data_IF_539028414845
#
_entry.id   IF_539028414845
#
_cell.length_a   1.000
_cell.length_b   1.000
_cell.length_c   1.000
_cell.angle_alpha   90.00
_cell.angle_beta   90.00
_cell.angle_gamma   90.00
#
_symmetry.space_group_name_H-M   'P 1'
#
loop_
_entity.id
_entity.type
_entity.pdbx_description
1 polymer ?
#
# COMPACT_ATOMS: atom_id res chain seq x y z
N UNK A 1 1.73 6.59 49.04
CA UNK A 1 2.95 6.47 47.73
C UNK A 1 2.73 5.88 46.77
N UNK A 2 2.57 4.41 47.28
CA UNK A 2 2.76 4.04 46.39
C UNK A 2 0.87 3.74 45.47
N UNK A 3 -0.17 3.82 45.70
CA UNK A 3 -1.37 3.68 44.94
C UNK A 3 -1.70 4.94 44.32
N UNK A 4 -0.94 6.22 43.92
CA UNK A 4 -0.86 7.10 43.36
C UNK A 4 -0.10 6.78 42.03
N UNK A 5 0.45 6.11 42.15
CA UNK A 5 1.63 5.31 40.79
C UNK A 5 0.87 4.66 40.19
N UNK A 6 0.27 3.49 41.04
CA UNK A 6 -1.10 2.65 39.76
C UNK A 6 -1.68 3.31 39.21
N UNK A 7 -1.93 4.60 39.85
CA UNK A 7 -3.64 5.58 38.66
C UNK A 7 -2.92 6.05 37.86
N UNK A 8 -1.56 6.72 37.73
CA UNK A 8 -0.43 6.87 36.83
C UNK A 8 -0.57 6.26 35.63
N UNK A 9 -0.51 5.24 35.88
CA UNK A 9 0.05 3.87 34.24
C UNK A 9 -1.50 3.83 33.96
N UNK A 10 -2.34 3.39 34.58
CA UNK A 10 -3.96 3.31 33.50
C UNK A 10 -4.44 4.57 32.55
N UNK A 11 -3.54 5.78 32.93
CA UNK A 11 -3.87 6.91 32.34
C UNK A 11 -2.93 7.05 30.94
N UNK A 12 -2.50 6.77 31.25
CA UNK A 12 -1.14 6.80 30.15
C UNK A 12 -1.42 5.62 29.29
N UNK A 13 -2.25 4.67 29.38
CA UNK A 13 -2.51 3.79 27.78
C UNK A 13 -3.37 3.91 26.93
N UNK A 14 -4.26 4.99 27.46
CA UNK A 14 -5.92 5.61 26.84
C UNK A 14 -5.27 6.42 26.11
N UNK A 15 -4.12 7.07 25.63
CA UNK A 15 -3.65 7.79 24.71
C UNK A 15 -3.01 7.57 23.37
N UNK A 16 -2.60 6.41 23.77
CA UNK A 16 -1.65 5.65 22.72
C UNK A 16 -2.66 5.00 21.49
N UNK A 17 -4.00 5.21 21.09
CA UNK A 17 -4.87 4.63 20.09
C UNK A 17 -4.27 5.02 19.13
N UNK A 18 -3.36 4.71 18.35
CA UNK A 18 -2.72 4.84 16.93
C UNK A 18 -3.50 4.08 15.89
N UNK A 19 -4.69 5.17 15.42
CA UNK A 19 -5.71 3.96 14.55
C UNK A 19 -4.75 4.44 12.67
N UNK A 20 -4.28 3.24 12.46
CA UNK A 20 -3.39 2.81 11.96
C UNK A 20 -4.72 2.54 10.65
N UNK A 21 -5.61 3.36 10.26
CA UNK A 21 -6.42 3.40 8.49
C UNK A 21 -5.56 3.33 7.44
N UNK A 22 -5.18 2.00 7.35
CA UNK A 22 -4.99 1.36 5.91
C UNK A 22 -5.68 2.05 5.05
N UNK A 23 -5.36 2.89 3.75
CA UNK A 23 -5.97 3.84 3.02
C UNK A 23 -6.39 3.05 1.63
N UNK A 24 -7.86 2.74 1.41
CA UNK A 24 -7.99 2.25 0.02
C UNK A 24 -8.05 3.35 -0.77
N UNK A 25 -7.20 2.72 -2.49
CA UNK A 25 -7.02 3.25 -3.46
C UNK A 25 -8.47 4.13 -4.26
N UNK A 26 -9.74 2.97 -3.07
CA UNK A 26 -10.64 3.55 -4.28
C UNK A 26 -10.78 2.82 -5.44
N UNK A 27 -12.10 2.84 -6.08
CA UNK A 27 -11.88 1.74 -7.60
C UNK A 27 -10.52 2.97 -8.49
N UNK A 28 -9.86 1.91 -9.46
CA UNK A 28 -8.81 2.83 -9.91
C UNK A 28 -8.92 2.22 -11.10
N UNK A 29 -8.24 2.64 -12.59
CA UNK A 29 -7.97 1.70 -13.75
C UNK A 29 -6.22 2.57 -13.71
N UNK A 30 -5.94 1.33 -14.37
CA UNK A 30 -4.56 0.76 -15.02
C UNK A 30 -4.01 2.11 -15.50
N UNK A 31 -3.07 2.55 -15.50
CA UNK A 31 -2.87 3.47 -16.79
C UNK A 31 -1.59 2.89 -17.76
N UNK A 32 -1.04 2.31 -16.94
CA UNK A 32 0.70 1.60 -17.87
C UNK A 32 0.79 0.41 -16.33
N UNK A 33 1.45 -0.60 -17.00
CA UNK A 33 2.04 -1.57 -15.56
C UNK A 33 3.45 -1.63 -16.29
N UNK A 34 4.25 -1.95 -15.49
CA UNK A 34 6.08 -2.21 -15.74
C UNK A 34 6.56 -3.18 -14.66
N UNK A 35 8.17 -3.41 -15.24
CA UNK A 35 9.38 -3.32 -14.10
C UNK A 35 10.09 -3.07 -14.76
N UNK A 36 11.25 -3.37 -13.61
CA UNK A 36 12.32 -2.33 -14.09
C UNK A 36 12.63 -3.73 -14.51
N UNK A 37 14.46 -3.93 -15.22
CA UNK A 37 15.37 -4.90 -15.94
C UNK A 37 16.15 -4.79 -15.24
N UNK A 38 16.35 -3.67 -14.27
CA UNK A 38 17.27 -4.10 -12.94
C UNK A 38 17.72 -4.75 -11.68
N UNK A 39 16.35 -4.67 -11.09
CA UNK A 39 16.03 -5.37 -10.48
C UNK A 39 14.48 -5.88 -10.29
N UNK A 40 13.96 -6.80 -9.24
CA UNK A 40 12.83 -7.14 -9.18
C UNK A 40 11.45 -6.07 -8.99
N UNK A 41 11.70 -5.10 -9.30
CA UNK A 41 10.73 -4.14 -8.93
C UNK A 41 9.79 -3.73 -9.92
N UNK A 42 8.09 -4.45 -9.68
CA UNK A 42 7.17 -3.86 -10.77
C UNK A 42 6.37 -2.72 -10.13
N UNK A 43 5.71 -1.78 -11.50
CA UNK A 43 4.96 -0.91 -10.66
C UNK A 43 3.31 -0.82 -11.56
N UNK A 44 2.49 -0.10 -11.30
CA UNK A 44 1.69 -0.07 -11.49
C UNK A 44 1.32 1.84 -11.53
N UNK A 45 0.40 2.27 -12.69
CA UNK A 45 0.62 3.62 -12.83
C UNK A 45 -1.43 3.63 -12.83
N UNK A 46 -1.86 4.28 -11.67
CA UNK A 46 -3.02 4.21 -11.10
C UNK A 46 -3.55 5.65 -11.41
N UNK A 47 -4.99 5.97 -11.75
CA UNK A 47 -5.61 7.22 -12.52
C UNK A 47 -6.27 7.88 -10.88
N UNK A 48 -6.84 8.82 -10.98
CA UNK A 48 -7.59 9.47 -9.88
C UNK A 48 -6.08 10.38 -9.24
N UNK A 49 -6.99 10.55 -7.46
CA UNK A 49 -5.87 10.88 -6.95
C UNK A 49 -4.72 10.52 -5.83
N UNK A 50 -3.36 10.85 -6.28
CA UNK A 50 -2.36 9.97 -5.75
C UNK A 50 -2.44 9.41 -3.74
N UNK A 51 -1.67 8.19 -3.98
CA UNK A 51 -2.27 7.36 -2.58
C UNK A 51 -0.83 6.70 -1.82
N UNK A 52 -1.51 6.72 -0.32
CA UNK A 52 0.05 6.51 0.08
C UNK A 52 0.09 7.69 1.18
N UNK A 53 1.44 7.35 2.10
CA UNK A 53 1.59 8.23 2.93
C UNK A 53 2.33 9.38 2.36
N UNK A 54 2.27 10.74 3.24
CA UNK A 54 2.71 12.01 2.85
C UNK A 54 3.69 11.97 2.01
N UNK A 55 4.86 10.85 2.80
CA UNK A 55 6.25 10.85 2.68
C UNK A 55 6.78 9.88 1.16
N UNK A 56 5.59 9.71 0.99
CA UNK A 56 5.71 8.95 -0.52
C UNK A 56 4.46 8.90 -1.52
N UNK A 57 3.51 9.24 -1.53
CA UNK A 57 2.59 9.73 -2.10
C UNK A 57 2.28 9.91 -3.16
N UNK A 58 1.91 9.09 -4.53
CA UNK A 58 1.82 8.98 -5.90
C UNK A 58 0.83 7.97 -6.84
N UNK A 59 0.70 8.09 -7.47
CA UNK A 59 0.12 6.84 -8.40
C UNK A 59 0.99 6.23 -8.50
N UNK A 60 2.34 6.13 -8.77
CA UNK A 60 2.98 4.78 -9.02
C UNK A 60 3.26 3.84 -7.95
N UNK A 61 1.95 2.91 -8.04
CA UNK A 61 2.46 2.01 -6.83
C UNK A 61 3.05 0.44 -6.79
N UNK A 62 4.58 0.33 -6.17
CA UNK A 62 5.15 -0.61 -6.18
C UNK A 62 5.32 -1.70 -5.37
N UNK A 63 5.91 -2.94 -5.78
CA UNK A 63 6.28 -3.98 -5.43
C UNK A 63 7.25 -4.49 -5.44
N UNK A 64 7.64 -5.23 -4.86
CA UNK A 64 9.04 -6.58 -5.66
C UNK A 64 8.49 -7.65 -5.61
N UNK A 65 8.91 -8.47 -7.06
CA UNK A 65 7.81 -9.71 -7.38
C UNK A 65 8.61 -10.63 -6.91
N UNK A 66 9.53 -10.93 -6.33
CA UNK A 66 10.23 -12.17 -5.83
C UNK A 66 10.57 -12.15 -4.87
N UNK A 67 10.65 -10.58 -3.88
CA UNK A 67 10.62 -10.94 -2.34
C UNK A 67 8.98 -10.42 -1.45
N UNK A 68 8.54 -9.76 -2.58
CA UNK A 68 6.90 -9.59 -1.41
C UNK A 68 6.15 -10.79 -1.81
N UNK A 69 5.17 -11.19 -0.39
CA UNK A 69 4.61 -12.25 -0.90
C UNK A 69 3.46 -11.99 -1.48
N UNK A 70 3.00 -13.33 -2.28
CA UNK A 70 2.53 -13.41 -3.49
C UNK A 70 3.05 -12.08 -4.52
N UNK A 71 4.06 -11.49 -4.77
CA UNK A 71 4.33 -10.65 -5.74
C UNK A 71 4.21 -11.24 -7.55
N UNK A 72 4.55 -12.34 -7.82
CA UNK A 72 4.55 -12.52 -8.55
C UNK A 72 2.89 -13.01 -9.33
N UNK A 73 2.20 -13.67 -8.33
CA UNK A 73 0.64 -13.84 -8.09
C UNK A 73 0.16 -12.04 -8.58
N UNK A 74 0.18 -11.43 -7.90
CA UNK A 74 -0.34 -9.83 -7.58
C UNK A 74 0.31 -9.09 -9.05
N UNK A 75 1.33 -9.35 -9.37
CA UNK A 75 1.60 -9.21 -11.29
C UNK A 75 0.61 -9.77 -12.15
N UNK A 76 0.09 -10.81 -12.26
CA UNK A 76 -0.59 -11.75 -12.60
C UNK A 76 -1.95 -11.32 -12.81
N UNK A 77 -2.19 -10.72 -11.73
CA UNK A 77 -3.90 -10.37 -11.21
C UNK A 77 -3.51 -8.42 -11.95
N UNK A 78 -2.88 -8.18 -11.65
CA UNK A 78 -2.48 -6.76 -12.60
C UNK A 78 -2.22 -6.68 -13.59
N UNK A 79 -2.14 -7.25 -14.45
CA UNK A 79 -1.61 -7.42 -15.84
C UNK A 79 -2.98 -8.27 -16.62
N UNK A 80 -3.91 -8.85 -15.84
CA UNK A 80 -4.84 -9.43 -16.38
C UNK A 80 -5.85 -8.06 -16.38
N UNK A 81 -6.02 -7.42 -15.19
CA UNK A 81 -6.71 -5.94 -15.14
C UNK A 81 -6.18 -5.45 -16.09
N UNK A 82 -5.32 -4.72 -16.07
CA UNK A 82 -4.60 -3.95 -17.17
C UNK A 82 -4.85 -4.51 -18.72
N UNK A 83 -4.98 -5.44 -19.49
CA UNK A 83 -5.25 -6.08 -20.40
C UNK A 83 -6.74 -6.30 -20.14
N UNK A 84 -7.22 -6.80 -19.49
CA UNK A 84 -9.00 -6.83 -19.52
C UNK A 84 -9.78 -5.49 -19.64
N UNK A 85 -8.60 -4.08 -19.45
CA UNK A 85 -9.57 -3.07 -18.98
C UNK A 85 -10.57 -2.76 -17.76
N UNK A 86 -10.01 -3.92 -17.22
CA UNK A 86 -10.97 -3.81 -15.52
C UNK A 86 -10.22 -2.90 -14.68
N UNK A 87 -10.67 -2.34 -13.95
CA UNK A 87 -10.59 -1.75 -12.70
C UNK A 87 -9.94 -2.23 -11.72
N UNK A 88 -9.03 -1.87 -10.21
CA UNK A 88 -8.48 -2.63 -9.47
C UNK A 88 -8.95 -1.37 -8.10
N UNK A 89 -8.92 -1.96 -6.93
CA UNK A 89 -8.54 -1.25 -5.89
C UNK A 89 -7.51 -1.82 -5.10
N UNK A 90 -6.64 -1.25 -4.90
CA UNK A 90 -5.16 -1.19 -3.75
C UNK A 90 -5.94 -1.14 -2.44
N UNK A 91 -5.32 -1.77 -1.49
CA UNK A 91 -5.46 -1.19 -0.64
C UNK A 91 -3.89 -1.25 -0.01
N UNK A 92 -3.55 0.33 0.05
CA UNK A 92 -2.38 1.40 0.48
C UNK A 92 -1.96 1.04 2.07
N UNK A 93 -0.65 0.56 1.61
CA UNK A 93 0.35 0.50 2.91
C UNK A 93 0.38 1.68 3.81
N UNK A 94 0.28 1.70 4.90
CA UNK A 94 0.77 2.92 6.14
C UNK A 94 2.69 3.25 5.45
N UNK A 95 3.37 2.43 5.06
CA UNK A 95 4.38 2.47 4.73
C UNK A 95 4.57 2.25 3.50
N UNK A 96 5.82 3.61 3.22
CA UNK A 96 6.22 3.29 1.78
C UNK A 96 6.97 2.00 1.22
N UNK A 97 7.20 1.88 0.33
CA UNK A 97 7.62 0.72 -0.44
C UNK A 97 9.38 0.65 -0.07
N UNK A 98 9.85 -0.13 0.37
CA UNK A 98 10.78 -0.23 1.11
C UNK A 98 12.25 -0.51 0.49
N UNK A 99 12.28 -0.59 -1.03
CA UNK A 99 12.98 -0.25 -2.28
C UNK A 99 13.22 1.00 -2.63
N UNK A 100 12.19 1.32 -2.52
CA UNK A 100 12.23 2.67 -2.91
C UNK A 100 11.16 4.07 -2.02
N UNK A 101 11.77 4.58 -1.45
CA UNK A 101 10.84 4.81 -0.17
C UNK A 101 9.97 6.03 -0.44
N UNK A 102 9.95 6.77 -2.02
CA UNK A 102 9.70 7.98 -2.60
C UNK A 102 8.05 7.43 -3.31
N UNK A 103 8.23 5.81 -3.21
CA UNK A 103 6.60 5.48 -3.84
C UNK A 103 5.36 4.58 -2.51
N UNK A 104 4.33 4.54 -2.43
CA UNK A 104 3.25 4.02 -1.78
C UNK A 104 3.44 1.99 -2.65
N UNK A 105 3.37 1.05 -1.83
CA UNK A 105 2.77 -0.11 -1.99
C UNK A 105 1.65 -0.83 -1.66
N UNK A 106 1.18 -1.71 -1.69
CA UNK A 106 -0.42 -2.20 -0.82
C UNK A 106 -0.10 -3.34 -0.41
N UNK A 107 -1.35 -3.52 0.58
CA UNK A 107 -1.26 -4.70 1.43
C UNK A 107 -2.13 -5.85 0.62
N UNK A 108 -2.92 -5.33 0.15
CA UNK A 108 -3.80 -6.08 -0.89
C UNK A 108 -4.07 -5.47 -1.99
N UNK A 109 -4.67 -6.52 -3.32
CA UNK A 109 -5.24 -5.80 -4.29
C UNK A 109 -6.84 -6.58 -4.84
N UNK A 110 -7.70 -5.81 -5.40
CA UNK A 110 -8.93 -6.79 -5.96
C UNK A 110 -8.91 -6.07 -7.46
N UNK A 111 -9.42 -6.95 -7.97
CA UNK A 111 -9.48 -6.50 -9.76
C UNK A 111 -10.79 -6.76 -9.52
N UNK A 112 -11.84 -5.83 -10.14
CA UNK A 112 -12.90 -5.29 -9.93
C UNK A 112 -13.57 -4.58 -11.01
N UNK A 113 -14.65 -4.88 -11.64
CA UNK A 113 -15.62 -4.22 -12.75
C UNK A 113 -15.13 -4.20 -14.07
#
# INVERSE_FOLDING_TARGET
>A
MLKTIRLFCLVIAFFISFSTYATSSGERKITSLGCHNIDNICFVQIDGAPVGPPACKSNSVRWDIEKDPNGKSSFSLLNAAYFSGKSVVLQISEQCFKYQNNFPTFLWLTVVN
#
